data_IF_618003810342
#
_entry.id   IF_618003810342
#
_cell.length_a   1.000
_cell.length_b   1.000
_cell.length_c   1.000
_cell.angle_alpha   90.00
_cell.angle_beta   90.00
_cell.angle_gamma   90.00
#
_symmetry.space_group_name_H-M   'P 1'
#
loop_
_entity.id
_entity.type
_entity.pdbx_description
1 polymer ?
#
# COMPACT_ATOMS: atom_id res chain seq x y z
N UNK A 1 19.82 9.65 -27.49
CA UNK A 1 19.47 9.69 -26.01
C UNK A 1 18.24 9.05 -25.30
N UNK A 2 18.68 7.91 -24.57
CA UNK A 2 17.26 7.37 -24.24
C UNK A 2 17.24 7.99 -23.04
N UNK A 3 15.50 9.17 -22.86
CA UNK A 3 14.72 9.79 -21.65
C UNK A 3 15.21 8.71 -20.47
N UNK A 4 15.81 9.47 -19.51
CA UNK A 4 15.92 8.84 -17.84
C UNK A 4 14.39 8.09 -17.79
N UNK A 5 13.94 7.25 -17.07
CA UNK A 5 13.05 6.96 -16.31
C UNK A 5 12.81 7.31 -15.44
N UNK A 6 11.51 8.58 -14.96
CA UNK A 6 10.88 9.15 -14.04
C UNK A 6 11.03 8.26 -12.63
N UNK A 7 11.10 8.49 -11.83
CA UNK A 7 11.04 8.29 -10.33
C UNK A 7 9.56 8.21 -9.82
N UNK A 8 8.71 7.21 -9.91
CA UNK A 8 7.39 7.75 -9.16
C UNK A 8 7.54 6.85 -7.79
N UNK A 9 7.22 7.22 -6.63
CA UNK A 9 7.64 6.59 -5.21
C UNK A 9 5.24 6.30 -4.94
N UNK A 10 5.43 5.27 -4.79
CA UNK A 10 3.42 5.01 -4.15
C UNK A 10 4.34 4.77 -2.59
N UNK A 11 3.63 5.76 -1.79
CA UNK A 11 3.77 5.00 -0.34
C UNK A 11 1.99 4.34 -0.08
N UNK A 12 2.08 3.18 0.43
CA UNK A 12 0.64 2.48 0.81
C UNK A 12 0.77 1.81 2.01
N UNK A 13 -0.57 1.40 2.46
CA UNK A 13 -0.91 0.36 3.36
C UNK A 13 -1.84 -0.27 2.35
N UNK A 14 -1.99 -1.90 2.66
CA UNK A 14 -2.79 -2.58 2.59
C UNK A 14 -3.90 -2.89 3.11
N UNK A 15 -4.21 -2.14 3.41
CA UNK A 15 -5.79 -1.90 4.69
C UNK A 15 -6.09 -0.60 3.79
N UNK A 16 -5.84 0.11 2.90
CA UNK A 16 -6.59 1.32 2.03
C UNK A 16 -7.06 0.55 0.76
N UNK A 17 -8.40 0.60 0.41
CA UNK A 17 -8.85 -0.31 -0.73
C UNK A 17 -8.57 0.85 -1.69
N UNK A 18 -8.23 1.91 -1.47
CA UNK A 18 -8.39 2.79 -2.39
C UNK A 18 -6.44 2.85 -2.66
N UNK A 19 -5.22 2.65 -1.93
CA UNK A 19 -4.29 2.29 -2.17
C UNK A 19 -4.56 1.47 -2.87
N UNK A 20 -4.93 0.31 -3.30
CA UNK A 20 -4.90 -0.82 -4.26
C UNK A 20 -5.46 -0.62 -5.59
N UNK A 21 -6.51 0.63 -6.10
CA UNK A 21 -6.82 1.07 -7.46
C UNK A 21 -5.64 1.67 -7.94
N UNK A 22 -4.91 2.92 -7.32
CA UNK A 22 -4.01 3.18 -7.56
C UNK A 22 -2.62 2.75 -7.77
N UNK A 23 -2.36 1.62 -6.78
CA UNK A 23 -1.39 0.91 -7.08
C UNK A 23 -1.62 -0.08 -8.35
N UNK A 24 -3.16 -0.41 -8.63
CA UNK A 24 -2.69 -1.44 -9.69
C UNK A 24 -2.92 -0.71 -11.12
N UNK A 25 -3.30 0.93 -11.15
CA UNK A 25 -3.21 1.71 -12.39
C UNK A 25 -1.57 2.28 -12.52
N UNK A 26 -0.97 2.04 -11.39
CA UNK A 26 0.39 2.79 -11.69
C UNK A 26 1.37 1.11 -11.83
N UNK A 27 1.45 0.02 -11.63
CA UNK A 27 1.65 -0.94 -12.13
C UNK A 27 1.39 -1.40 -13.54
N UNK A 28 -0.34 -0.66 -13.93
CA UNK A 28 -0.50 -1.58 -15.80
C UNK A 28 0.51 -0.29 -16.67
N UNK A 29 0.54 0.82 -16.14
CA UNK A 29 1.13 1.61 -16.93
C UNK A 29 2.36 2.29 -16.36
N UNK A 30 2.98 1.35 -15.70
CA UNK A 30 4.10 1.95 -15.49
C UNK A 30 5.53 1.61 -16.58
N UNK A 31 5.14 0.94 -17.99
CA UNK A 31 5.85 0.82 -18.70
C UNK A 31 6.08 1.33 -19.90
N UNK A 32 4.65 1.82 -20.21
CA UNK A 32 3.72 2.90 -20.92
C UNK A 32 4.01 4.16 -20.69
N UNK A 33 3.87 4.43 -19.68
CA UNK A 33 4.51 6.11 -18.91
C UNK A 33 5.99 6.68 -18.91
N UNK A 34 6.76 4.61 -19.09
CA UNK A 34 8.48 4.98 -19.27
C UNK A 34 9.14 5.42 -17.12
N UNK A 35 8.20 5.00 -16.64
CA UNK A 35 8.55 5.41 -14.99
C UNK A 35 9.05 4.14 -14.27
N UNK A 36 10.31 4.42 -13.77
CA UNK A 36 9.98 3.72 -12.37
C UNK A 36 9.79 3.64 -11.06
N UNK A 37 8.40 2.65 -10.97
CA UNK A 37 7.84 2.90 -9.85
C UNK A 37 8.56 2.02 -8.62
N UNK A 38 8.51 2.92 -7.80
CA UNK A 38 9.07 2.39 -5.91
C UNK A 38 8.08 2.18 -5.37
N UNK A 39 7.73 0.90 -5.09
CA UNK A 39 6.26 1.03 -3.90
C UNK A 39 7.41 0.52 -2.68
N UNK A 40 6.69 1.68 -1.48
CA UNK A 40 7.20 1.84 -0.43
C UNK A 40 5.47 2.01 0.57
N UNK A 41 5.77 0.31 1.00
CA UNK A 41 5.26 0.33 2.43
C UNK A 41 4.91 1.59 3.38
N UNK A 42 3.96 1.73 4.05
CA UNK A 42 3.78 2.35 5.28
C UNK A 42 2.71 2.05 5.86
N UNK A 43 2.70 2.41 7.47
CA UNK A 43 1.71 2.09 8.09
C UNK A 43 0.33 3.37 8.31
N UNK A 44 -1.13 3.37 7.64
CA UNK A 44 -1.79 4.06 6.93
C UNK A 44 -2.08 4.19 8.54
N UNK A 45 -2.14 3.47 9.97
CA UNK A 45 -2.39 4.23 11.38
C UNK A 45 -1.87 4.91 12.03
N UNK A 46 -0.50 5.18 11.36
CA UNK A 46 0.59 5.44 11.98
C UNK A 46 0.59 6.82 11.29
N UNK A 47 0.60 7.44 9.97
CA UNK A 47 -0.32 8.63 9.06
C UNK A 47 -1.67 9.38 9.59
N UNK A 48 -2.35 8.36 9.82
CA UNK A 48 -3.66 8.96 10.78
C UNK A 48 -3.31 9.58 12.26
N UNK A 49 -2.47 8.74 12.76
CA UNK A 49 -2.34 9.04 14.31
C UNK A 49 -1.37 10.65 14.19
N UNK A 50 -0.06 10.21 13.27
CA UNK A 50 0.82 11.34 13.26
C UNK A 50 -0.12 12.80 12.69
N UNK A 51 -0.67 12.93 11.60
CA UNK A 51 -1.32 13.74 11.43
C UNK A 51 -2.88 14.31 11.94
N UNK A 52 -3.30 14.00 12.65
CA UNK A 52 -4.30 13.82 13.52
C UNK A 52 -5.39 13.68 12.93
N UNK A 53 -5.77 13.06 11.93
CA UNK A 53 -6.51 12.57 11.03
C UNK A 53 -7.59 11.55 11.15
N UNK A 54 -8.95 11.21 10.79
CA UNK A 54 -9.59 10.24 11.32
C UNK A 54 -10.42 9.49 10.07
N UNK A 55 -10.06 7.81 10.23
CA UNK A 55 -10.65 7.09 9.24
C UNK A 55 -12.43 7.76 8.65
N UNK A 56 -12.21 7.94 7.67
CA UNK A 56 -13.77 8.28 6.98
C UNK A 56 -14.67 7.34 7.76
N UNK A 57 -14.85 6.11 7.63
CA UNK A 57 -15.37 4.82 8.37
C UNK A 57 -15.92 5.17 9.52
N UNK A 58 -14.92 6.02 10.38
CA UNK A 58 -15.65 6.75 11.66
C UNK A 58 -16.80 7.42 11.94
N UNK A 59 -16.64 8.01 10.41
CA UNK A 59 -17.96 8.95 10.23
C UNK A 59 -19.34 8.71 9.38
N UNK A 60 -20.23 8.07 9.60
CA UNK A 60 -21.62 7.60 9.24
C UNK A 60 -21.88 7.69 7.77
N UNK A 61 -22.06 8.93 7.35
CA UNK A 61 -22.85 9.33 5.82
C UNK A 61 -20.88 9.46 5.35
N UNK A 62 -20.11 9.34 5.54
CA UNK A 62 -18.37 9.08 4.79
C UNK A 62 -18.15 7.46 4.60
N UNK A 63 -18.23 6.95 5.73
CA UNK A 63 -18.53 5.16 5.41
C UNK A 63 -19.63 4.78 4.18
N UNK A 64 -20.78 5.27 4.38
CA UNK A 64 -21.79 5.00 3.02
C UNK A 64 -21.63 5.36 2.23
N UNK A 65 -20.89 7.12 1.84
CA UNK A 65 -20.30 7.13 0.56
C UNK A 65 -19.52 6.39 0.13
N UNK A 66 -18.19 5.79 0.73
CA UNK A 66 -16.99 5.24 0.69
C UNK A 66 -17.60 3.91 0.09
N UNK A 67 -18.47 3.07 0.77
CA UNK A 67 -19.27 2.08 -0.03
C UNK A 67 -19.65 1.79 -1.59
N UNK A 68 -20.54 2.99 -1.90
CA UNK A 68 -21.16 3.22 -3.45
C UNK A 68 -19.80 3.48 -3.97
N UNK A 69 -19.17 4.48 -3.43
CA UNK A 69 -17.87 4.75 -4.15
C UNK A 69 -16.75 3.99 -4.91
N UNK A 70 -16.58 2.74 -4.23
CA UNK A 70 -15.62 1.82 -4.08
C UNK A 70 -16.27 1.12 -5.11
N UNK A 71 -17.47 0.32 -5.06
CA UNK A 71 -18.16 -0.19 -6.29
C UNK A 71 -17.90 0.74 -7.39
N UNK A 72 -18.20 1.48 -7.59
CA UNK A 72 -17.76 2.46 -8.92
C UNK A 72 -16.36 2.58 -9.40
N UNK A 73 -15.76 2.83 -8.67
CA UNK A 73 -14.02 2.51 -9.08
C UNK A 73 -13.57 1.32 -9.10
N UNK A 74 -14.13 0.63 -8.39
CA UNK A 74 -13.63 -1.06 -8.73
C UNK A 74 -13.73 -1.17 -9.93
N UNK A 75 -15.03 -1.04 -10.44
CA UNK A 75 -15.80 -1.16 -11.88
C UNK A 75 -15.05 -0.06 -12.86
N UNK A 76 -14.47 0.86 -12.54
CA UNK A 76 -13.79 1.88 -13.26
C UNK A 76 -12.52 1.26 -13.55
N UNK A 77 -11.69 0.95 -12.59
CA UNK A 77 -10.38 0.65 -12.88
C UNK A 77 -10.22 -1.02 -12.66
N UNK A 78 -11.31 -1.75 -13.13
CA UNK A 78 -11.29 -2.95 -13.02
C UNK A 78 -10.58 -3.74 -12.23
N UNK A 79 -10.66 -3.29 -10.85
CA UNK A 79 -10.51 -4.06 -9.80
C UNK A 79 -11.08 -4.80 -8.66
N UNK A 80 -10.84 -6.14 -8.91
CA UNK A 80 -12.42 -6.59 -7.82
C UNK A 80 -12.25 -6.80 -6.41
N UNK A 81 -12.37 -5.19 -6.12
CA UNK A 81 -12.27 -4.60 -4.70
C UNK A 81 -13.95 -5.10 -4.30
N UNK A 82 -13.90 -5.88 -3.14
CA UNK A 82 -15.18 -6.31 -2.46
C UNK A 82 -15.02 -6.36 -1.02
N UNK A 83 -15.83 -5.63 -0.03
CA UNK A 83 -15.43 -5.04 1.42
C UNK A 83 -15.73 -6.04 1.90
N UNK A 84 -14.82 -6.67 2.81
CA UNK A 84 -15.05 -7.47 3.52
C UNK A 84 -16.54 -7.51 4.76
N UNK A 85 -16.28 -8.41 5.32
CA UNK A 85 -18.24 -8.70 5.88
C UNK A 85 -18.02 -8.59 6.95
N UNK A 86 -17.18 -8.22 7.81
CA UNK A 86 -17.07 -7.16 9.11
C UNK A 86 -16.20 -6.11 8.72
N UNK A 87 -15.92 -4.93 8.14
CA UNK A 87 -15.25 -4.43 7.60
C UNK A 87 -14.43 -3.30 9.10
N UNK A 88 -15.12 -3.21 9.88
CA UNK A 88 -14.95 -2.16 11.11
C UNK A 88 -13.87 -3.50 11.67
N UNK A 89 -14.34 -4.63 11.90
CA UNK A 89 -12.91 -5.17 12.71
C UNK A 89 -12.25 -5.22 11.77
N UNK A 90 -11.44 -5.62 10.92
CA UNK A 90 -10.63 -5.49 9.84
C UNK A 90 -9.77 -4.16 9.77
N UNK A 91 -10.94 -3.18 9.74
CA UNK A 91 -9.73 -2.16 9.63
C UNK A 91 -9.50 -1.69 11.19
N UNK A 92 -10.31 -1.62 12.13
CA UNK A 92 -9.50 -0.86 13.55
C UNK A 92 -9.75 -1.72 14.43
N UNK A 93 -9.71 -3.28 14.40
CA UNK A 93 -9.31 -4.22 15.45
C UNK A 93 -7.92 -4.97 15.11
N UNK A 94 -8.23 -5.63 13.97
CA UNK A 94 -6.79 -5.97 13.22
C UNK A 94 -6.18 -5.74 12.57
N UNK A 95 -6.31 -4.45 12.03
CA UNK A 95 -5.32 -3.79 11.28
C UNK A 95 -4.42 -4.42 10.14
N UNK A 96 -2.92 -3.68 9.57
CA UNK A 96 -2.20 -4.01 9.23
C UNK A 96 -0.61 -4.11 9.51
N UNK A 97 -0.83 -3.94 10.32
CA UNK A 97 1.28 -4.11 11.18
C UNK A 97 1.50 -5.18 10.72
N UNK A 98 1.24 -6.15 10.77
CA UNK A 98 2.02 -7.81 10.69
C UNK A 98 1.76 -7.35 9.17
N UNK A 99 1.09 -7.46 8.07
CA UNK A 99 1.31 -7.72 6.76
C UNK A 99 2.32 -6.08 6.64
N UNK A 100 2.26 -5.16 7.08
CA UNK A 100 2.75 -4.06 6.66
C UNK A 100 4.68 -4.20 6.89
N UNK A 101 4.95 -4.80 8.05
CA UNK A 101 5.66 -5.09 8.43
C UNK A 101 6.83 -6.22 7.25
N UNK A 102 5.59 -7.32 6.89
CA UNK A 102 6.06 -8.45 6.17
C UNK A 102 6.51 -7.90 4.70
N UNK A 103 5.77 -6.83 4.28
CA UNK A 103 6.10 -6.31 3.49
C UNK A 103 7.32 -5.45 3.27
N UNK A 104 7.55 -4.85 4.18
CA UNK A 104 9.27 -4.27 4.83
C UNK A 104 9.94 -5.33 4.73
N UNK A 105 9.91 -6.42 5.58
CA UNK A 105 10.93 -7.19 5.35
C UNK A 105 11.14 -8.06 3.97
N UNK A 106 10.01 -8.12 3.07
CA UNK A 106 10.14 -8.49 1.58
C UNK A 106 10.69 -7.56 0.72
N UNK A 107 10.57 -5.96 0.87
CA UNK A 107 11.01 -5.07 0.46
C UNK A 107 12.64 -5.18 0.41
N UNK A 108 13.28 -5.35 1.75
CA UNK A 108 14.47 -5.21 1.91
C UNK A 108 15.43 -6.03 1.80
N UNK A 109 14.84 -7.31 1.60
CA UNK A 109 15.66 -8.35 0.42
C UNK A 109 15.90 -8.14 -0.93
N UNK A 110 14.70 -7.91 -1.41
CA UNK A 110 13.92 -8.10 -2.63
C UNK A 110 15.14 -6.98 -3.50
N UNK A 111 15.66 -6.34 -3.02
CA UNK A 111 16.03 -4.81 -3.81
C UNK A 111 15.77 -4.80 -5.08
N UNK A 112 14.55 -5.00 -5.60
CA UNK A 112 13.91 -4.27 -6.33
C UNK A 112 14.10 -5.31 -7.65
N UNK A 113 14.65 -6.37 -7.79
CA UNK A 113 15.10 -7.55 -8.61
C UNK A 113 13.81 -8.00 -9.36
N UNK A 114 12.75 -8.70 -8.36
CA UNK A 114 11.70 -10.16 -8.63
C UNK A 114 10.21 -9.56 -8.87
N UNK A 115 10.03 -8.41 -8.70
CA UNK A 115 8.59 -7.83 -8.19
C UNK A 115 7.90 -8.55 -7.53
N UNK A 116 8.41 -8.91 -5.82
CA UNK A 116 8.25 -10.01 -4.86
C UNK A 116 7.05 -9.04 -4.28
N UNK A 117 7.57 -8.16 -3.78
CA UNK A 117 6.73 -6.72 -2.60
C UNK A 117 5.44 -6.51 -4.03
N UNK A 118 5.46 -5.95 -5.27
CA UNK A 118 4.59 -5.99 -5.98
C UNK A 118 3.49 -6.98 -5.88
N UNK A 119 3.39 -8.67 -6.38
CA UNK A 119 2.83 -9.53 -6.22
C UNK A 119 2.21 -9.38 -4.99
N UNK A 120 3.00 -9.69 -4.06
CA UNK A 120 2.51 -9.80 -2.09
C UNK A 120 1.90 -9.00 -2.16
N UNK A 121 1.71 -7.55 -2.14
CA UNK A 121 1.25 -6.48 -1.98
C UNK A 121 -0.24 -6.84 -2.87
N UNK A 122 -0.28 -7.24 -3.84
CA UNK A 122 -1.26 -7.36 -4.66
C UNK A 122 -2.33 -8.95 -3.95
N UNK A 123 -1.50 -9.97 -3.70
CA UNK A 123 -1.79 -10.96 -2.74
C UNK A 123 -2.72 -10.77 -1.18
N UNK A 124 -2.23 -9.61 -0.89
CA UNK A 124 -2.65 -9.47 0.61
C UNK A 124 -3.66 -8.12 0.52
N UNK A 125 -4.02 -7.52 -0.28
CA UNK A 125 -5.26 -7.17 -0.72
C UNK A 125 -5.99 -6.98 -1.84
N UNK A 126 -5.82 -8.49 -2.57
CA UNK A 126 -6.93 -9.84 -2.48
C UNK A 126 -7.35 -10.72 -1.56
N UNK A 127 -6.56 -10.70 -0.51
CA UNK A 127 -6.79 -11.83 0.80
C UNK A 127 -8.19 -10.52 1.52
N UNK A 128 -7.53 -9.49 1.88
CA UNK A 128 -8.71 -8.53 2.50
C UNK A 128 -9.64 -8.08 1.92
N UNK A 129 -9.60 -7.18 0.59
CA UNK A 129 -10.36 -6.57 -0.14
C UNK A 129 -11.61 -7.21 -1.47
N UNK A 130 -11.17 -8.82 -1.41
CA UNK A 130 -11.61 -10.04 -2.00
C UNK A 130 -12.50 -11.00 -1.74
N UNK A 131 -11.73 -11.57 -0.89
CA UNK A 131 -11.46 -13.28 -0.30
C UNK A 131 -11.96 -12.96 1.43
N UNK A 132 -12.13 -11.87 1.70
CA UNK A 132 -12.41 -12.14 3.62
C UNK A 132 -11.50 -12.67 4.21
N UNK A 133 -10.29 -12.87 3.84
CA UNK A 133 -9.18 -14.01 4.27
C UNK A 133 -8.15 -12.99 5.37
N UNK A 134 -7.71 -13.49 6.16
CA UNK A 134 -6.79 -13.00 7.32
C UNK A 134 -5.56 -12.27 6.82
N UNK A 135 -4.93 -10.99 7.12
CA UNK A 135 -3.43 -11.00 6.79
C UNK A 135 -2.62 -10.58 8.03
N UNK A 136 -3.09 -11.12 9.04
CA UNK A 136 -2.14 -10.74 10.28
C UNK A 136 -1.56 -11.97 10.82
N UNK A 137 -1.73 -12.85 10.29
CA UNK A 137 -1.49 -14.19 11.24
C UNK A 137 -0.18 -14.46 10.44
N UNK A 138 0.69 -15.23 11.28
CA UNK A 138 1.74 -15.92 10.03
C UNK A 138 1.54 -17.18 9.31
N UNK A 139 0.59 -17.90 9.91
CA UNK A 139 0.31 -18.83 8.74
C UNK A 139 -0.52 -18.05 7.12
N UNK A 140 -1.29 -17.15 7.39
CA UNK A 140 -2.05 -16.37 6.31
C UNK A 140 -1.03 -15.19 5.90
N UNK A 141 0.26 -14.99 6.16
CA UNK A 141 1.00 -14.11 5.60
C UNK A 141 2.08 -15.33 4.55
N UNK A 142 2.06 -16.53 5.16
CA UNK A 142 2.81 -17.37 4.48
C UNK A 142 2.12 -18.29 3.44
N UNK A 143 0.65 -18.28 3.23
CA UNK A 143 0.55 -18.67 1.94
C UNK A 143 0.14 -17.52 1.03
N UNK A 144 -0.12 -16.29 1.35
CA UNK A 144 0.40 -14.81 0.86
C UNK A 144 1.61 -14.96 0.03
N UNK A 145 2.56 -15.00 0.60
CA UNK A 145 4.19 -15.24 0.41
C UNK A 145 4.27 -16.41 -1.16
N UNK A 146 3.61 -17.57 -0.33
CA UNK A 146 3.77 -18.81 -1.14
C UNK A 146 3.21 -18.49 -2.74
N UNK A 147 2.00 -17.88 -2.75
CA UNK A 147 1.11 -16.94 -3.46
C UNK A 147 2.10 -16.38 -4.62
N UNK A 148 2.63 -15.43 -3.82
CA UNK A 148 3.61 -14.35 -4.66
C UNK A 148 5.07 -14.77 -5.08
N UNK A 149 5.11 -16.42 -4.88
CA UNK A 149 6.57 -17.11 -5.54
C UNK A 149 7.71 -17.13 -4.67
N UNK A 150 7.63 -16.70 -3.50
CA UNK A 150 8.31 -16.85 -2.01
C UNK A 150 8.76 -18.07 -1.63
N UNK A 151 9.93 -18.28 -1.83
CA UNK A 151 10.23 -20.18 -1.27
C UNK A 151 9.34 -20.30 0.29
N UNK A 152 9.81 -21.87 0.86
CA UNK A 152 9.20 -22.23 2.02
C UNK A 152 10.95 -20.81 2.88
N UNK A 153 11.82 -21.60 2.90
CA UNK A 153 12.89 -21.28 3.88
C UNK A 153 13.08 -19.46 3.82
N UNK A 154 12.45 -19.28 2.98
CA UNK A 154 12.35 -17.96 2.64
C UNK A 154 11.02 -17.06 3.66
N UNK A 155 9.99 -17.77 3.68
CA UNK A 155 8.87 -17.27 4.15
C UNK A 155 9.32 -17.55 5.95
N UNK A 156 10.22 -18.78 6.50
CA UNK A 156 10.38 -18.92 7.56
C UNK A 156 11.00 -17.08 8.25
N UNK A 157 12.26 -17.15 7.20
CA UNK A 157 13.65 -15.88 7.88
C UNK A 157 12.53 -14.49 7.86
N UNK A 158 11.84 -14.73 6.97
CA UNK A 158 10.80 -13.01 6.53
C UNK A 158 10.18 -12.90 8.14
N UNK A 159 9.59 -14.41 8.37
CA UNK A 159 8.66 -14.03 9.55
C UNK A 159 9.20 -13.78 10.96
N UNK A 160 10.39 -14.26 10.66
CA UNK A 160 11.39 -13.94 12.18
C UNK A 160 11.91 -12.44 11.87
N UNK A 161 11.99 -11.77 11.18
CA UNK A 161 12.30 -10.42 10.58
C UNK A 161 11.23 -9.72 11.12
N UNK A 162 9.93 -9.83 11.08
CA UNK A 162 8.66 -8.84 11.13
C UNK A 162 8.85 -8.53 12.50
N UNK A 163 9.19 -9.35 13.64
CA UNK A 163 9.40 -8.52 14.90
C UNK A 163 10.73 -7.41 15.23
N UNK A 164 11.98 -8.10 14.14
CA UNK A 164 13.06 -7.39 14.20
C UNK A 164 13.27 -5.63 14.66
N UNK A 165 14.12 -5.66 15.48
CA UNK A 165 14.18 -3.66 15.56
C UNK A 165 14.38 -2.98 14.02
N UNK A 166 15.21 -3.72 13.48
CA UNK A 166 15.39 -3.12 11.73
C UNK A 166 14.30 -3.11 10.58
N UNK A 167 13.53 -3.98 10.95
CA UNK A 167 12.20 -3.64 10.34
C UNK A 167 11.29 -2.84 10.76
N UNK A 168 10.97 -3.19 12.25
CA UNK A 168 10.37 -1.95 13.03
C UNK A 168 10.38 -0.35 12.63
N UNK A 169 11.93 -0.26 12.22
CA UNK A 169 12.62 1.21 12.46
C UNK A 169 12.55 1.68 11.03
N UNK A 170 12.48 0.64 10.23
CA UNK A 170 12.45 0.90 8.38
C UNK A 170 10.71 1.39 8.25
N UNK A 171 9.69 0.46 8.59
CA UNK A 171 8.81 0.60 8.77
C UNK A 171 8.03 2.10 8.78
N UNK A 172 9.01 2.41 10.21
CA UNK A 172 8.68 3.98 11.01
C UNK A 172 8.75 4.83 10.33
N UNK A 173 10.40 4.47 9.70
CA UNK A 173 10.73 5.81 8.60
C UNK A 173 10.65 6.00 7.62
N UNK A 174 9.62 5.31 7.18
CA UNK A 174 9.16 5.34 5.48
C UNK A 174 7.65 5.71 6.00
N UNK A 175 7.00 5.64 7.06
CA UNK A 175 5.85 5.80 7.31
C UNK A 175 5.69 7.80 7.70
N UNK A 176 7.11 7.66 8.17
CA UNK A 176 7.65 9.22 9.12
C UNK A 176 8.08 10.48 7.33
N UNK A 177 8.37 9.77 6.91
CA UNK A 177 9.04 10.13 5.08
C UNK A 177 7.72 10.19 4.77
N UNK A 178 6.93 9.73 4.64
CA UNK A 178 5.42 9.39 3.51
C UNK A 178 4.88 10.96 4.58
N UNK A 179 4.67 11.35 5.98
CA UNK A 179 4.37 12.48 6.60
C UNK A 179 5.10 13.63 6.44
N UNK A 180 6.62 13.67 6.38
CA UNK A 180 7.31 15.22 5.50
C UNK A 180 6.88 15.49 4.22
N UNK A 181 6.61 14.73 3.36
CA UNK A 181 5.64 14.84 1.98
C UNK A 181 4.19 15.57 2.35
N UNK A 182 4.28 15.69 3.52
CA UNK A 182 2.65 16.66 3.46
C UNK A 182 1.68 15.32 3.26
N UNK A 183 2.02 13.98 3.06
CA UNK A 183 0.61 13.26 3.21
C UNK A 183 -0.33 13.25 4.69
N UNK A 184 -1.46 13.91 4.49
CA UNK A 184 -2.32 13.88 5.82
C UNK A 184 -3.71 12.71 5.46
N UNK A 185 -3.51 12.52 4.31
CA UNK A 185 -4.24 11.02 3.97
C UNK A 185 -3.68 10.16 3.30
N UNK A 186 -3.93 8.69 3.05
CA UNK A 186 -3.68 7.90 2.20
C UNK A 186 -4.85 7.03 1.92
N UNK A 187 -5.68 8.08 0.43
CA UNK A 187 -5.82 7.03 -0.64
C UNK A 187 -4.56 6.31 -0.83
N UNK A 188 -3.63 7.43 -1.41
CA UNK A 188 -2.79 6.96 -2.38
C UNK A 188 -1.66 8.42 -2.21
N UNK A 189 -0.03 7.91 -1.61
CA UNK A 189 0.63 8.96 -1.88
C UNK A 189 1.88 8.84 -2.42
N UNK A 190 1.52 9.20 -3.94
CA UNK A 190 2.13 9.35 -5.49
C UNK A 190 3.13 10.97 -5.13
N UNK A 191 4.45 10.30 -5.06
CA UNK A 191 5.46 11.35 -5.00
C UNK A 191 6.42 11.20 -6.23
N UNK A 192 6.18 11.80 -7.04
CA UNK A 192 7.47 12.33 -8.07
C UNK A 192 8.79 12.57 -7.48
N UNK A 193 9.50 11.80 -7.74
CA UNK A 193 11.07 12.57 -7.51
C UNK A 193 11.57 13.15 -8.37
N UNK A 194 12.24 14.45 -8.13
CA UNK A 194 12.89 15.19 -9.21
C UNK A 194 12.18 16.04 -10.27
N UNK A 195 12.18 17.71 -9.91
CA UNK A 195 11.86 18.82 -10.43
C UNK A 195 10.80 18.29 -11.89
N UNK A 196 10.08 17.38 -12.40
CA UNK A 196 9.35 17.27 -13.15
C UNK A 196 8.02 17.43 -13.23
N UNK A 197 7.67 18.43 -12.01
CA UNK A 197 5.87 19.07 -12.15
C UNK A 197 6.01 20.28 -12.90
N UNK A 198 5.72 20.71 -14.01
CA UNK A 198 5.34 21.96 -14.81
C UNK A 198 5.50 22.83 -13.85
N UNK A 199 6.16 24.09 -14.32
CA UNK A 199 6.14 24.95 -13.06
C UNK A 199 4.78 25.72 -12.82
N UNK A 200 3.90 25.49 -12.89
CA UNK A 200 2.32 25.34 -12.49
C UNK A 200 1.82 24.70 -11.57
N UNK A 201 2.25 23.43 -11.26
CA UNK A 201 2.12 22.81 -9.68
C UNK A 201 3.15 23.00 -8.93
N UNK A 202 2.36 24.55 -7.96
CA UNK A 202 2.82 24.17 -6.83
C UNK A 202 2.66 22.78 -6.13
N UNK A 203 2.99 22.69 -5.16
CA UNK A 203 3.44 21.47 -4.01
C UNK A 203 2.15 21.19 -3.22
N UNK A 204 1.19 21.54 -3.93
CA UNK A 204 -0.18 21.32 -3.07
C UNK A 204 -1.21 20.46 -4.03
N UNK A 205 -0.49 19.90 -4.93
CA UNK A 205 -1.79 19.42 -6.15
C UNK A 205 -1.28 17.65 -5.93
N UNK A 206 -1.70 17.43 -4.63
CA UNK A 206 -2.42 15.63 -4.16
C UNK A 206 -3.37 15.53 -5.24
N UNK A 207 -3.02 14.64 -6.22
CA UNK A 207 -4.28 14.18 -6.78
C UNK A 207 -5.22 13.62 -5.95
N UNK A 208 -6.68 13.82 -5.63
CA UNK A 208 -7.02 13.43 -5.51
C UNK A 208 -7.61 12.51 -6.10
N UNK A 209 -7.92 10.98 -6.55
CA UNK A 209 -8.48 10.49 -7.27
C UNK A 209 -9.55 9.73 -6.67
#
# INVERSE_FOLDING_TARGET
MSASRKVVELFYDVLSPYSWLGFEVLCRYKNVWNIDLRLRPTLLSGIMQGSGNKPPGLVPNKFLYMTKDLERLAKYFDVPVVPPADAAHVMFEKGSLSAMRFLTAVSEKDLGQDNRVEKLSRELWMRIWNRDEDITQPASLSEAAFKAGISTQEVEELLQMITSQPIKEKLRSTTQEAMNYGFIFLPVGIWFANDCLPHEWETRDVFWL
#
